data_IF_260196903724
#
_entry.id   IF_260196903724
#
_cell.length_a   1.000
_cell.length_b   1.000
_cell.length_c   1.000
_cell.angle_alpha   90.00
_cell.angle_beta   90.00
_cell.angle_gamma   90.00
#
_symmetry.space_group_name_H-M   'P 1'
#
loop_
_entity.id
_entity.type
_entity.pdbx_description
1 polymer ?
#
# COMPACT_ATOMS: atom_id res chain seq x y z
N UNK A 1 -22.89 17.87 8.46
CA UNK A 1 -22.65 18.01 7.67
C UNK A 1 -21.47 17.01 6.79
N UNK A 2 -20.57 16.16 7.25
CA UNK A 2 -20.35 14.69 6.26
C UNK A 2 -21.02 14.25 5.20
N UNK A 3 -22.51 13.96 5.15
CA UNK A 3 -23.07 13.72 3.68
C UNK A 3 -22.95 14.09 2.18
N UNK A 4 -22.70 15.89 2.48
CA UNK A 4 -22.75 16.45 1.39
C UNK A 4 -21.39 16.46 1.01
N UNK A 5 -20.10 15.67 1.22
CA UNK A 5 -19.09 16.00 0.79
C UNK A 5 -18.66 15.53 -0.64
N UNK A 6 -18.06 16.01 -1.72
CA UNK A 6 -17.77 15.57 -2.62
C UNK A 6 -16.88 14.36 -2.84
N UNK A 7 -17.17 13.31 -3.50
CA UNK A 7 -16.04 12.27 -3.38
C UNK A 7 -14.87 13.03 -3.93
N UNK A 8 -14.25 13.64 -4.44
CA UNK A 8 -13.00 14.26 -4.96
C UNK A 8 -12.34 15.24 -4.14
N UNK A 9 -13.09 15.78 -2.85
CA UNK A 9 -12.71 16.44 -2.01
C UNK A 9 -11.79 15.65 -1.04
N UNK A 10 -12.24 14.04 -0.60
CA UNK A 10 -11.87 13.41 0.35
C UNK A 10 -10.77 12.95 0.00
N UNK A 11 -10.07 12.84 -1.34
CA UNK A 11 -9.00 12.42 -2.44
C UNK A 11 -7.44 13.27 -1.40
N UNK A 12 -7.98 14.11 -1.05
CA UNK A 12 -6.98 15.30 -0.55
C UNK A 12 -7.27 15.31 1.14
N UNK A 13 -8.00 15.12 1.99
CA UNK A 13 -8.30 15.05 3.12
C UNK A 13 -7.35 13.67 4.01
N UNK A 14 -7.37 13.82 5.10
CA UNK A 14 -6.48 12.74 5.87
C UNK A 14 -7.20 11.24 6.39
N UNK A 15 -6.64 10.20 6.87
CA UNK A 15 -7.21 9.50 6.99
C UNK A 15 -6.79 8.26 7.89
N UNK A 16 -6.08 8.22 9.19
CA UNK A 16 -5.73 7.95 10.20
C UNK A 16 -3.83 7.80 10.81
N UNK A 17 -3.63 8.91 9.71
CA UNK A 17 -2.48 9.65 10.29
C UNK A 17 -2.33 9.80 11.04
N UNK A 18 -0.79 10.72 11.17
CA UNK A 18 -0.34 11.75 12.43
C UNK A 18 -1.34 12.78 12.29
N UNK A 19 -1.64 13.61 11.38
CA UNK A 19 -1.95 14.69 10.93
C UNK A 19 -3.84 14.64 11.03
N UNK A 20 -4.33 14.80 11.78
CA UNK A 20 -6.11 14.23 11.66
C UNK A 20 -6.70 15.75 11.59
N UNK A 21 -6.41 16.65 10.91
CA UNK A 21 -6.93 17.73 11.19
C UNK A 21 -8.05 18.47 9.95
N UNK A 22 -7.87 17.64 8.93
CA UNK A 22 -8.94 17.59 8.00
C UNK A 22 -9.17 16.25 7.76
N UNK A 23 -9.85 15.37 8.03
CA UNK A 23 -9.86 13.76 8.38
C UNK A 23 -11.11 13.30 7.27
N UNK A 24 -11.50 12.20 7.18
CA UNK A 24 -12.24 11.70 5.91
C UNK A 24 -13.38 11.62 7.41
N UNK A 25 -14.73 11.48 7.45
CA UNK A 25 -15.49 10.85 8.61
C UNK A 25 -15.54 9.29 8.82
N UNK A 26 -14.77 8.98 9.74
CA UNK A 26 -14.95 7.42 9.92
C UNK A 26 -16.09 6.39 9.70
N UNK A 27 -17.47 6.77 10.21
CA UNK A 27 -18.71 6.89 10.30
C UNK A 27 -19.01 5.45 9.18
N UNK A 28 -18.74 5.44 7.98
CA UNK A 28 -19.39 5.16 6.33
C UNK A 28 -18.03 3.87 6.37
N UNK A 29 -16.71 4.35 6.69
CA UNK A 29 -15.69 2.88 6.11
C UNK A 29 -15.84 2.03 7.95
N UNK A 30 -15.91 2.62 9.13
CA UNK A 30 -16.61 1.68 10.22
C UNK A 30 -17.78 0.76 9.84
N UNK A 31 -18.83 1.51 9.10
CA UNK A 31 -19.77 0.19 8.93
C UNK A 31 -19.58 -0.54 8.05
N UNK A 32 -18.98 0.30 6.42
CA UNK A 32 -18.14 -0.95 5.71
C UNK A 32 -17.68 -2.29 6.24
N UNK A 33 -16.50 -1.71 7.14
CA UNK A 33 -16.06 -2.99 7.27
C UNK A 33 -17.19 -3.88 8.66
N UNK A 34 -17.67 -3.10 9.75
CA UNK A 34 -18.66 -4.09 10.15
C UNK A 34 -19.41 -4.66 9.53
N UNK A 35 -20.07 -4.20 8.42
CA UNK A 35 -21.28 -5.19 7.35
C UNK A 35 -20.44 -6.15 6.62
N UNK A 36 -19.27 -5.57 5.48
CA UNK A 36 -18.53 -6.31 4.74
C UNK A 36 -17.72 -7.46 5.02
N UNK A 37 -16.94 -6.69 6.22
CA UNK A 37 -16.12 -7.80 7.28
C UNK A 37 -16.42 -8.86 7.76
N UNK A 38 -17.98 -8.25 8.18
CA UNK A 38 -18.47 -9.52 9.14
C UNK A 38 -19.09 -10.84 8.30
N UNK A 39 -19.72 -10.22 7.04
CA UNK A 39 -20.19 -11.26 5.56
C UNK A 39 -19.25 -11.95 5.24
N UNK A 40 -17.97 -11.07 5.07
CA UNK A 40 -16.61 -11.99 4.15
C UNK A 40 -15.92 -13.03 5.40
N UNK A 41 -16.27 -12.39 6.58
CA UNK A 41 -15.73 -13.54 7.67
C UNK A 41 -16.74 -14.80 7.59
N UNK A 42 -18.00 -14.67 7.55
CA UNK A 42 -18.95 -15.77 7.29
C UNK A 42 -18.60 -16.56 6.15
N UNK A 43 -18.66 -16.00 5.14
CA UNK A 43 -19.12 -16.37 4.06
C UNK A 43 -17.16 -17.47 3.37
N UNK A 44 -16.76 -16.25 3.66
CA UNK A 44 -15.20 -16.60 2.94
C UNK A 44 -13.93 -17.25 3.90
N UNK A 45 -14.56 -17.46 5.51
CA UNK A 45 -13.82 -17.78 6.74
C UNK A 45 -12.27 -17.35 6.72
N UNK A 46 -12.29 -15.65 6.49
CA UNK A 46 -10.73 -15.10 5.99
C UNK A 46 -10.17 -15.77 7.54
N UNK A 47 -8.75 -15.68 6.80
CA UNK A 47 -7.80 -15.41 8.25
C UNK A 47 -6.46 -14.34 7.87
N UNK A 48 -6.03 -14.07 8.62
CA UNK A 48 -4.77 -12.71 8.26
C UNK A 48 -3.45 -13.53 9.02
N UNK A 49 -2.42 -14.05 8.08
CA UNK A 49 -1.26 -14.65 8.77
C UNK A 49 -0.55 -13.19 8.65
N UNK A 50 0.68 -13.43 9.75
CA UNK A 50 1.68 -12.40 9.85
C UNK A 50 1.30 -10.98 9.85
N UNK A 51 -0.34 -10.17 10.57
CA UNK A 51 -0.97 -9.46 10.76
C UNK A 51 -0.10 -8.34 11.71
N UNK A 52 0.79 -8.80 12.48
CA UNK A 52 2.07 -8.12 13.08
C UNK A 52 3.07 -7.36 12.09
N UNK A 53 3.35 -7.76 10.89
CA UNK A 53 4.26 -7.06 10.26
C UNK A 53 3.57 -5.91 9.40
N UNK A 54 2.53 -6.02 9.51
CA UNK A 54 1.75 -4.31 9.30
C UNK A 54 1.01 -3.67 10.87
N UNK A 55 1.48 -4.23 11.54
CA UNK A 55 0.71 -3.41 12.45
C UNK A 55 1.82 -2.65 13.27
N UNK A 56 3.22 -2.97 13.28
CA UNK A 56 4.45 -2.09 13.54
C UNK A 56 4.71 -1.52 13.04
N UNK A 57 4.27 -1.11 11.80
CA UNK A 57 4.42 0.75 11.18
C UNK A 57 3.05 1.55 12.08
N UNK A 58 2.27 1.47 12.71
CA UNK A 58 1.18 2.01 13.05
C UNK A 58 1.58 2.74 14.16
N UNK A 59 1.32 4.48 13.86
CA UNK A 59 1.66 5.18 14.67
C UNK A 59 3.71 5.59 14.45
N UNK A 60 4.10 4.57 13.51
CA UNK A 60 5.37 5.36 13.42
C UNK A 60 6.04 5.23 12.24
N UNK A 61 5.52 5.02 10.96
CA UNK A 61 5.74 5.60 10.08
C UNK A 61 4.81 5.21 8.84
N UNK A 62 4.52 5.73 7.56
CA UNK A 62 3.37 5.56 6.65
C UNK A 62 4.14 4.01 6.07
N UNK A 63 3.75 2.78 5.07
CA UNK A 63 4.06 2.35 4.14
C UNK A 63 3.44 1.61 3.08
N UNK A 64 3.84 1.37 1.96
CA UNK A 64 3.10 0.60 1.28
C UNK A 64 2.79 -0.55 0.78
N UNK A 65 1.85 -0.94 1.01
CA UNK A 65 1.39 -2.32 1.20
C UNK A 65 0.93 -2.73 -0.47
N UNK A 66 2.05 -3.78 -1.15
CA UNK A 66 1.34 -4.20 -2.29
C UNK A 66 0.91 -5.17 -2.63
N UNK A 67 0.37 -5.73 -3.21
CA UNK A 67 -0.41 -7.44 -3.64
C UNK A 67 -0.54 -7.58 -4.99
N UNK A 68 -0.03 -8.66 -5.63
CA UNK A 68 -0.36 -9.38 -6.66
C UNK A 68 -2.02 -9.38 -7.04
N UNK A 69 -2.29 -9.42 -8.27
CA UNK A 69 -4.21 -9.02 -8.71
C UNK A 69 -4.69 -10.08 -9.52
N UNK A 70 -5.04 -11.19 -8.49
CA UNK A 70 -5.73 -12.17 -9.21
C UNK A 70 -7.35 -11.91 -9.29
N UNK A 71 -7.88 -10.99 -8.49
CA UNK A 71 -9.19 -10.55 -8.04
C UNK A 71 -9.70 -9.59 -7.85
N UNK A 72 -10.45 -9.04 -8.27
CA UNK A 72 -11.26 -7.74 -7.90
C UNK A 72 -11.24 -7.86 -6.31
N UNK A 73 -11.42 -9.08 -5.31
CA UNK A 73 -11.28 -9.38 -3.89
C UNK A 73 -9.87 -9.00 -3.42
N UNK A 74 -8.89 -8.95 -4.29
CA UNK A 74 -8.18 -8.97 -3.71
C UNK A 74 -7.93 -7.19 -2.93
N UNK A 75 -8.22 -6.42 -3.51
CA UNK A 75 -8.34 -4.66 -3.16
C UNK A 75 -9.69 -4.97 -1.73
N UNK A 76 -10.50 -5.72 -1.52
CA UNK A 76 -11.67 -5.60 -0.43
C UNK A 76 -10.97 -6.51 0.49
N UNK A 77 -10.12 -7.69 0.47
CA UNK A 77 -9.65 -8.14 1.39
C UNK A 77 -8.15 -7.62 2.32
N UNK A 78 -7.65 -6.99 1.37
CA UNK A 78 -6.58 -5.91 1.79
C UNK A 78 -6.69 -4.89 2.85
N UNK A 79 -7.89 -4.17 2.45
CA UNK A 79 -8.51 -2.90 3.72
C UNK A 79 -9.10 -3.87 4.45
N UNK A 80 -10.01 -4.63 4.47
CA UNK A 80 -10.59 -5.40 5.82
C UNK A 80 -9.15 -6.22 6.82
N UNK A 81 -8.23 -6.71 6.28
CA UNK A 81 -7.19 -7.20 6.89
C UNK A 81 -6.52 -5.95 7.84
N UNK A 82 -6.06 -4.82 7.15
CA UNK A 82 -5.62 -3.74 7.85
C UNK A 82 -6.14 -3.04 9.42
N UNK A 83 -8.15 -3.44 8.90
CA UNK A 83 -8.72 -2.99 9.65
C UNK A 83 -8.81 -3.99 10.99
N UNK A 84 -9.28 -3.69 12.28
CA UNK A 84 -10.12 -2.51 12.94
C UNK A 84 -8.84 -1.38 13.01
N UNK A 85 -7.09 -1.77 13.01
CA UNK A 85 -6.14 -1.45 13.67
C UNK A 85 -5.57 0.02 12.82
N UNK A 86 -5.33 0.11 11.40
CA UNK A 86 -5.09 0.80 10.60
C UNK A 86 -5.94 1.13 9.60
N UNK A 87 -6.06 2.34 8.93
CA UNK A 87 -6.76 2.54 7.20
C UNK A 87 -5.42 2.25 6.19
N UNK A 88 -6.13 1.84 4.72
CA UNK A 88 -5.67 1.92 4.07
C UNK A 88 -6.16 2.41 2.79
N UNK A 89 -5.18 3.39 2.35
CA UNK A 89 -5.78 4.01 1.37
C UNK A 89 -5.23 3.70 -0.09
N UNK A 90 -6.40 3.33 -1.10
CA UNK A 90 -6.28 2.07 -1.79
C UNK A 90 -6.29 3.11 -3.29
N UNK A 91 -5.26 2.90 -3.42
CA UNK A 91 -5.05 3.86 -5.63
C UNK A 91 -5.96 2.97 -5.90
N UNK A 92 -7.00 3.79 -6.94
CA UNK A 92 -7.84 3.21 -7.82
C UNK A 92 -7.67 3.16 -9.40
N UNK A 93 -8.11 2.55 -10.38
CA UNK A 93 -8.58 3.36 -11.91
C UNK A 93 -9.47 4.83 -11.63
N UNK A 94 -9.17 6.02 -12.12
CA UNK A 94 -9.79 6.96 -12.32
C UNK A 94 -11.66 6.65 -12.89
N UNK A 95 -11.65 6.10 -14.16
CA UNK A 95 -12.83 5.39 -14.43
C UNK A 95 -13.92 4.57 -13.17
N UNK A 96 -13.34 4.49 -12.16
CA UNK A 96 -14.28 3.53 -11.03
C UNK A 96 -14.89 4.57 -9.85
N UNK A 97 -14.39 5.99 -10.08
CA UNK A 97 -14.81 6.85 -9.38
C UNK A 97 -16.30 7.44 -10.23
N UNK A 98 -16.02 7.22 -11.71
CA UNK A 98 -17.10 7.85 -12.63
C UNK A 98 -18.45 6.79 -12.20
N UNK A 99 -18.24 5.43 -12.13
CA UNK A 99 -19.47 4.29 -12.41
C UNK A 99 -20.91 4.71 -11.25
N UNK A 100 -21.35 4.01 -12.22
CA UNK A 100 -22.84 4.70 -11.50
C UNK A 100 -23.24 5.96 -10.77
N UNK A 101 -23.35 6.78 -12.10
CA UNK A 101 -23.54 7.82 -11.40
C UNK A 101 -22.85 9.05 -10.06
N UNK A 102 -21.50 8.48 -9.84
CA UNK A 102 -20.61 8.87 -8.68
C UNK A 102 -20.53 8.18 -7.39
N UNK A 103 -21.58 7.04 -7.60
CA UNK A 103 -22.20 6.16 -6.29
C UNK A 103 -21.01 5.79 -5.65
N UNK A 104 -20.33 5.10 -7.03
CA UNK A 104 -19.13 4.02 -6.47
C UNK A 104 -17.95 5.00 -5.89
N UNK A 105 -17.53 5.93 -6.56
CA UNK A 105 -16.72 7.01 -6.40
C UNK A 105 -17.12 7.69 -4.47
N UNK A 106 -18.22 8.14 -4.20
CA UNK A 106 -18.73 8.14 -2.98
C UNK A 106 -18.24 7.09 -2.02
N UNK A 107 -18.16 5.94 -2.23
CA UNK A 107 -18.22 4.76 -1.48
C UNK A 107 -16.81 4.71 -1.26
N UNK A 108 -16.13 4.64 -2.25
CA UNK A 108 -14.93 4.08 -2.37
C UNK A 108 -13.99 5.56 -1.93
N UNK A 109 -14.10 6.28 -1.63
CA UNK A 109 -13.41 7.72 -1.27
C UNK A 109 -13.56 7.65 0.16
N UNK A 110 -14.98 7.70 0.53
CA UNK A 110 -15.34 7.35 1.85
C UNK A 110 -14.37 6.21 2.88
N UNK A 111 -13.93 5.26 1.97
CA UNK A 111 -13.35 4.20 2.52
C UNK A 111 -11.90 4.74 2.41
N UNK A 112 -11.28 5.82 1.47
CA UNK A 112 -10.14 6.38 1.41
C UNK A 112 -9.63 5.83 0.65
N UNK A 113 -10.05 5.52 -0.90
CA UNK A 113 -9.20 5.03 -1.95
C UNK A 113 -9.30 6.58 -2.98
N UNK A 114 -8.55 6.46 -3.68
CA UNK A 114 -8.45 7.41 -4.37
C UNK A 114 -7.60 7.14 -5.88
N UNK A 115 -8.12 8.17 -6.80
CA UNK A 115 -8.21 7.80 -8.43
C UNK A 115 -6.34 7.94 -8.70
N UNK A 116 -5.94 6.94 -9.75
CA UNK A 116 -5.12 7.06 -10.43
C UNK A 116 -5.32 7.23 -12.04
N UNK A 117 -4.70 7.62 -12.99
CA UNK A 117 -4.80 7.76 -14.56
C UNK A 117 -4.01 6.82 -14.67
N UNK A 118 -4.26 5.45 -15.18
CA UNK A 118 -3.45 4.60 -15.93
C UNK A 118 -3.09 5.89 -17.31
N UNK A 119 -2.17 4.65 -18.00
CA UNK A 119 -0.99 4.52 -19.46
C UNK A 119 -0.58 6.35 -19.52
N UNK A 120 -0.68 6.83 -18.15
CA UNK A 120 -0.02 8.48 -17.92
C UNK A 120 0.88 8.36 -17.12
N UNK A 121 1.88 9.96 -17.31
CA UNK A 121 2.82 9.85 -15.66
C UNK A 121 1.70 11.09 -14.94
N UNK A 122 0.67 10.63 -14.22
CA UNK A 122 0.04 11.41 -13.34
C UNK A 122 0.65 11.48 -12.13
N UNK A 123 1.57 12.32 -12.23
CA UNK A 123 1.83 13.21 -10.89
C UNK A 123 1.38 14.00 -9.73
N UNK A 124 -0.06 13.80 -10.04
CA UNK A 124 -1.18 14.42 -9.21
C UNK A 124 -1.40 13.15 -8.10
N UNK A 125 -1.69 12.09 -9.07
CA UNK A 125 -1.93 10.93 -7.80
C UNK A 125 -0.53 10.21 -6.86
N UNK A 126 0.44 10.34 -7.25
CA UNK A 126 1.81 10.21 -7.25
C UNK A 126 2.16 11.21 -5.97
N UNK A 127 1.81 12.44 -6.42
CA UNK A 127 2.25 13.57 -4.99
C UNK A 127 1.29 13.75 -3.82
N UNK A 128 -0.27 12.80 -3.90
CA UNK A 128 -1.18 12.41 -3.41
C UNK A 128 -0.87 11.32 -2.50
N UNK A 129 -0.48 10.20 -2.79
CA UNK A 129 0.61 9.00 -2.35
C UNK A 129 1.70 9.42 -1.43
N UNK A 130 2.09 9.98 -1.86
CA UNK A 130 3.74 10.86 -1.01
C UNK A 130 3.28 11.92 0.01
N UNK A 131 1.83 12.23 -0.15
CA UNK A 131 1.70 13.09 1.04
C UNK A 131 0.68 12.48 1.86
N UNK A 132 0.15 11.17 1.85
CA UNK A 132 -0.37 10.32 2.26
C UNK A 132 0.86 9.77 3.08
N UNK A 133 1.60 9.10 2.79
CA UNK A 133 2.54 8.27 3.68
C UNK A 133 3.83 9.31 4.40
N UNK A 134 3.45 10.11 4.09
CA UNK A 134 3.98 11.46 5.01
C UNK A 134 3.33 11.98 5.94
N UNK A 135 2.41 11.47 5.92
CA UNK A 135 1.15 11.39 7.46
C UNK A 135 1.36 10.32 7.96
N UNK A 136 1.99 9.20 8.06
CA UNK A 136 2.43 7.98 8.63
C UNK A 136 0.93 7.40 7.96
N UNK A 137 0.22 7.23 6.85
CA UNK A 137 -0.98 6.83 6.38
C UNK A 137 -0.55 5.62 5.20
N UNK A 138 -1.16 4.40 5.67
CA UNK A 138 -1.17 3.33 3.99
C UNK A 138 -1.07 3.33 2.89
N UNK A 139 -0.54 3.36 2.35
CA UNK A 139 -0.81 3.19 0.49
C UNK A 139 -1.04 2.15 -0.03
N UNK A 140 -2.14 1.49 0.18
CA UNK A 140 -2.47 -0.21 -0.96
C UNK A 140 -2.49 0.12 -2.69
N UNK A 141 -1.43 -0.18 -3.37
CA UNK A 141 -0.97 -0.36 -4.57
C UNK A 141 -1.27 -1.99 -5.00
N UNK A 142 -1.26 -2.46 -6.43
CA UNK A 142 -1.59 -3.63 -7.13
C UNK A 142 -0.61 -3.00 -8.39
N UNK A 143 0.52 -3.52 -8.48
CA UNK A 143 1.64 -2.84 -9.47
C UNK A 143 1.23 -3.74 -10.86
N UNK A 144 0.75 -4.29 -10.99
CA UNK A 144 0.29 -5.07 -12.10
C UNK A 144 -0.61 -4.72 -12.95
N UNK A 145 -1.67 -3.38 -12.65
CA UNK A 145 -2.49 -2.54 -13.67
C UNK A 145 -3.38 -3.14 -14.09
N UNK A 146 -3.69 -4.70 -14.36
CA UNK A 146 -4.87 -5.16 -14.57
C UNK A 146 -4.83 -6.44 -14.02
N UNK A 147 -5.69 -7.10 -13.98
CA UNK A 147 -5.83 -8.94 -13.36
C UNK A 147 -5.89 -9.58 -14.00
N UNK A 148 -4.61 -10.34 -13.74
CA UNK A 148 -4.54 -11.84 -14.38
C UNK A 148 -5.93 -12.46 -14.97
N UNK A 149 -6.09 -13.28 -16.18
CA UNK A 149 -6.83 -14.13 -16.47
C UNK A 149 -7.85 -13.53 -16.62
N UNK A 150 -8.24 -11.97 -16.35
CA UNK A 150 -9.58 -11.68 -16.63
C UNK A 150 -9.44 -9.97 -17.90
N UNK A 151 -8.23 -9.75 -18.09
CA UNK A 151 -8.07 -8.85 -19.26
C UNK A 151 -7.15 -9.86 -19.86
N UNK A 152 -7.64 -9.12 -21.54
CA UNK A 152 -6.31 -9.18 -22.64
C UNK A 152 -5.16 -8.95 -22.62
N UNK A 153 -5.14 -7.88 -21.62
CA UNK A 153 -3.65 -7.48 -21.60
C UNK A 153 -2.97 -7.91 -20.95
N UNK A 154 -1.60 -8.18 -21.25
CA UNK A 154 -0.14 -8.59 -20.63
C UNK A 154 -0.38 -8.02 -19.30
N UNK A 155 -0.10 -8.14 -18.16
CA UNK A 155 0.44 -7.94 -16.98
C UNK A 155 2.09 -7.79 -17.21
N UNK A 156 1.89 -6.14 -16.52
CA UNK A 156 3.26 -5.67 -16.58
C UNK A 156 3.66 -4.90 -15.30
N UNK A 157 4.97 -4.85 -15.10
CA UNK A 157 5.73 -4.57 -13.88
C UNK A 157 5.53 -3.12 -13.65
N UNK A 158 4.74 -2.14 -13.22
CA UNK A 158 5.01 -0.60 -13.10
C UNK A 158 5.83 -0.18 -11.61
N UNK A 159 6.70 0.66 -12.37
CA UNK A 159 8.00 1.16 -11.38
C UNK A 159 7.57 2.20 -10.50
N UNK A 160 6.41 2.64 -10.84
CA UNK A 160 5.49 3.35 -9.93
C UNK A 160 5.38 3.06 -8.52
N UNK A 161 5.40 2.22 -7.74
CA UNK A 161 5.41 1.68 -6.58
C UNK A 161 6.68 2.07 -5.99
N UNK A 162 8.05 1.64 -6.39
CA UNK A 162 9.05 2.39 -6.00
C UNK A 162 9.42 3.57 -6.03
N UNK A 163 9.21 4.41 -7.11
CA UNK A 163 8.93 5.71 -7.32
C UNK A 163 8.29 6.22 -6.26
N UNK A 164 7.03 5.90 -5.51
CA UNK A 164 6.70 6.85 -4.42
C UNK A 164 6.97 6.09 -3.40
N UNK A 165 7.46 5.26 -3.17
CA UNK A 165 8.40 4.56 -2.07
C UNK A 165 9.48 5.54 -1.27
N UNK A 166 10.57 5.64 -2.74
CA UNK A 166 11.42 6.12 -2.72
C UNK A 166 11.36 8.01 -2.19
N UNK A 167 9.98 8.69 -3.11
CA UNK A 167 9.80 10.03 -2.20
C UNK A 167 9.57 10.14 -1.70
N UNK A 168 8.47 9.11 -0.50
CA UNK A 168 8.13 9.18 0.75
C UNK A 168 9.12 8.66 1.53
N UNK A 169 10.27 8.12 1.13
CA UNK A 169 11.07 7.53 2.29
C UNK A 169 10.47 6.05 3.22
N UNK A 170 9.44 5.63 2.34
CA UNK A 170 8.89 4.23 3.44
C UNK A 170 9.08 3.33 2.88
N UNK A 171 8.77 2.15 3.78
CA UNK A 171 8.99 0.70 3.19
C UNK A 171 7.79 0.14 2.78
N UNK A 172 8.35 -0.58 1.03
CA UNK A 172 7.28 -1.24 0.58
C UNK A 172 7.15 -2.78 1.61
N UNK A 173 5.72 -2.83 1.73
CA UNK A 173 5.23 -4.61 2.53
C UNK A 173 4.69 -5.23 1.31
N UNK A 174 5.35 -6.31 1.07
CA UNK A 174 4.92 -7.39 0.45
C UNK A 174 3.51 -8.09 1.01
N UNK A 175 2.29 -8.19 0.57
CA UNK A 175 0.86 -9.28 0.90
C UNK A 175 0.69 -9.83 -0.34
N UNK A 176 -0.32 -10.85 -0.22
CA UNK A 176 -1.19 -11.32 -0.93
C UNK A 176 -2.06 -11.71 -0.36
N UNK A 177 -3.60 -12.52 -1.43
CA UNK A 177 -4.70 -12.78 -0.75
C UNK A 177 -4.51 -14.10 -1.60
N UNK A 178 -4.72 -15.27 -1.24
CA UNK A 178 -5.15 -16.71 -1.26
C UNK A 178 -6.38 -17.16 -1.45
N UNK A 179 -7.24 -17.93 -2.29
CA UNK A 179 -8.28 -18.58 -2.48
C UNK A 179 -9.76 -17.75 -3.00
N UNK A 180 -9.22 -16.02 -3.51
CA UNK A 180 -10.08 -15.45 -3.56
C UNK A 180 -10.24 -15.66 -5.51
N UNK A 181 -9.12 -16.07 -6.29
CA UNK A 181 -9.09 -16.12 -7.10
C UNK A 181 -10.25 -17.71 -7.83
N UNK A 182 -10.45 -18.49 -6.59
CA UNK A 182 -11.76 -19.56 -6.51
C UNK A 182 -13.12 -19.17 -6.63
N UNK A 183 -13.33 -17.95 -6.50
CA UNK A 183 -14.37 -17.31 -5.94
C UNK A 183 -15.60 -17.30 -7.07
N UNK A 184 -14.92 -16.60 -8.26
CA UNK A 184 -16.13 -16.97 -9.76
C UNK A 184 -14.65 -16.94 -11.01
N UNK A 185 -15.00 -18.10 -11.35
CA UNK A 185 -14.69 -18.69 -12.80
C UNK A 185 -15.68 -18.75 -13.98
N UNK A 186 -15.07 -17.76 -15.13
CA UNK A 186 -15.87 -18.17 -16.40
C UNK A 186 -16.90 -19.22 -16.48
N UNK A 187 -18.00 -19.26 -16.45
CA UNK A 187 -19.23 -20.46 -16.47
C UNK A 187 -19.13 -21.25 -15.62
N UNK A 188 -18.41 -20.89 -14.30
CA UNK A 188 -18.87 -21.42 -13.16
C UNK A 188 -19.84 -21.22 -12.18
N UNK A 189 -20.97 -21.55 -11.33
CA UNK A 189 -21.16 -20.89 -9.79
C UNK A 189 -20.13 -20.01 -8.81
N UNK A 190 -20.84 -18.77 -8.56
CA UNK A 190 -19.94 -18.44 -7.56
C UNK A 190 -19.73 -19.43 -6.02
N UNK A 191 -18.44 -19.49 -5.43
CA UNK A 191 -17.90 -20.33 -4.89
C UNK A 191 -17.45 -19.29 -3.49
N UNK A 192 -17.67 -19.94 -2.29
CA UNK A 192 -16.80 -19.29 -0.83
C UNK A 192 -15.56 -20.32 -0.32
N UNK A 193 -14.99 -19.74 -1.27
CA UNK A 193 -13.32 -20.71 -0.55
C UNK A 193 -12.94 -20.15 0.57
N UNK A 194 -12.24 -20.66 1.64
CA UNK A 194 -11.24 -20.03 2.79
C UNK A 194 -10.50 -18.84 1.99
N UNK A 195 -10.00 -17.99 2.44
CA UNK A 195 -9.87 -17.04 1.70
C UNK A 195 -8.26 -16.81 3.31
N UNK A 196 -7.32 -16.27 2.80
CA UNK A 196 -5.95 -15.89 3.51
C UNK A 196 -5.68 -15.02 3.05
N UNK A 197 -5.35 -13.79 3.75
CA UNK A 197 -4.10 -12.41 3.61
C UNK A 197 -3.16 -12.95 4.35
N UNK A 198 -1.39 -13.09 3.66
CA UNK A 198 -0.48 -13.04 4.32
C UNK A 198 0.59 -11.71 3.95
N UNK A 199 1.47 -11.08 4.92
CA UNK A 199 2.16 -10.17 4.47
C UNK A 199 3.19 -10.69 4.81
N UNK A 200 4.66 -9.94 3.95
CA UNK A 200 5.88 -10.86 3.68
C UNK A 200 6.55 -9.82 5.02
N UNK A 201 7.74 -9.55 4.66
CA UNK A 201 8.86 -9.11 5.25
C UNK A 201 9.08 -7.52 4.39
N UNK A 202 8.99 -6.22 5.39
CA UNK A 202 9.27 -4.89 4.30
C UNK A 202 10.50 -5.03 3.68
N UNK A 203 10.56 -4.02 2.28
CA UNK A 203 11.60 -3.89 1.54
C UNK A 203 11.85 -2.34 1.36
N UNK A 204 12.98 -1.88 1.43
CA UNK A 204 12.98 -0.73 1.26
C UNK A 204 14.25 -0.33 -0.48
N UNK A 205 13.68 0.46 -0.65
CA UNK A 205 14.30 1.00 -1.82
C UNK A 205 15.52 1.24 -2.45
N UNK A 206 15.94 1.82 -1.28
CA UNK A 206 18.13 2.04 -0.75
C UNK A 206 18.56 0.79 -0.97
N UNK A 207 18.10 -0.43 -0.86
CA UNK A 207 18.80 -1.88 -1.12
C UNK A 207 19.02 -2.11 -2.14
N UNK A 208 18.69 -1.66 -3.28
CA UNK A 208 18.63 -1.74 -5.06
C UNK A 208 19.35 -0.80 -5.30
N UNK A 209 20.33 0.36 -4.84
CA UNK A 209 21.27 0.90 -5.08
C UNK A 209 22.40 0.44 -5.54
N UNK A 210 22.82 -0.87 -5.68
CA UNK A 210 24.08 -1.51 -6.49
C UNK A 210 23.35 -1.77 -7.80
N UNK A 211 22.10 -1.70 -8.23
CA UNK A 211 21.85 -1.80 -9.66
C UNK A 211 21.67 -0.34 -10.15
N UNK A 212 22.05 -0.46 -11.94
CA UNK A 212 22.28 0.84 -12.52
C UNK A 212 21.20 2.20 -12.32
N UNK A 213 21.40 3.32 -12.14
CA UNK A 213 20.35 4.18 -11.68
C UNK A 213 18.42 3.81 -12.30
N UNK A 214 18.89 3.55 -13.85
CA UNK A 214 17.67 3.33 -14.70
C UNK A 214 16.70 2.45 -14.16
N UNK A 215 17.70 1.28 -13.80
CA UNK A 215 17.19 0.21 -13.28
C UNK A 215 16.36 -0.38 -11.91
N UNK A 216 17.15 0.74 -10.96
CA UNK A 216 16.48 0.70 -9.76
C UNK A 216 15.06 0.26 -9.23
N UNK A 217 14.56 1.06 -9.80
CA UNK A 217 12.85 1.59 -9.27
C UNK A 217 12.45 0.25 -9.87
N UNK A 218 12.52 -0.14 -11.38
CA UNK A 218 11.93 -1.30 -11.60
C UNK A 218 12.06 -2.90 -11.04
N UNK A 219 13.65 -2.98 -10.69
CA UNK A 219 14.39 -4.37 -10.04
C UNK A 219 13.71 -3.97 -8.79
N UNK A 220 13.59 -3.05 -8.24
CA UNK A 220 12.76 -3.13 -6.38
C UNK A 220 11.63 -3.53 -6.80
N UNK A 221 10.43 -3.60 -7.52
CA UNK A 221 9.00 -3.64 -7.96
C UNK A 221 9.39 -4.95 -8.31
N UNK A 222 9.87 -5.19 -9.43
CA UNK A 222 9.84 -6.59 -9.63
C UNK A 222 10.33 -7.82 -8.56
N UNK A 223 10.91 -7.32 -7.66
CA UNK A 223 11.46 -7.87 -6.47
C UNK A 223 10.45 -8.18 -5.60
N UNK A 224 9.87 -6.92 -5.14
CA UNK A 224 8.58 -6.76 -3.95
C UNK A 224 7.36 -7.86 -4.97
N UNK A 225 6.90 -7.48 -6.21
CA UNK A 225 6.09 -8.80 -6.91
C UNK A 225 6.79 -10.19 -6.12
N UNK A 226 8.25 -10.31 -6.81
CA UNK A 226 8.01 -11.87 -6.65
C UNK A 226 7.90 -12.23 -5.26
N UNK A 227 8.49 -11.01 -3.86
CA UNK A 227 7.83 -11.90 -2.43
C UNK A 227 5.99 -11.89 -2.66
N UNK A 228 5.45 -11.45 -3.06
CA UNK A 228 4.03 -11.34 -3.35
C UNK A 228 3.67 -12.92 -3.66
N UNK A 229 4.26 -12.82 -4.94
CA UNK A 229 3.86 -14.57 -5.77
C UNK A 229 4.63 -15.58 -5.07
N UNK A 230 5.91 -15.29 -4.30
CA UNK A 230 6.35 -16.52 -3.00
C UNK A 230 5.48 -16.98 -2.44
N UNK A 231 4.55 -15.66 -1.26
CA UNK A 231 3.70 -15.82 -0.47
C UNK A 231 2.50 -16.37 -1.17
N UNK A 232 2.05 -16.11 -2.04
CA UNK A 232 0.59 -16.61 -3.17
C UNK A 232 1.26 -17.86 -3.53
N UNK A 233 1.45 -18.53 -3.54
CA UNK A 233 2.21 -19.65 -4.45
C UNK A 233 2.54 -20.76 -3.30
N UNK A 234 3.03 -19.72 -2.12
CA UNK A 234 3.55 -20.44 -0.45
C UNK A 234 5.01 -21.47 -0.84
N UNK A 235 5.78 -20.70 -1.82
CA UNK A 235 7.15 -21.36 -1.95
C UNK A 235 8.38 -20.50 -1.86
N UNK A 236 9.40 -20.81 -1.77
CA UNK A 236 10.36 -19.80 -1.64
C UNK A 236 10.69 -18.90 -2.84
N UNK A 237 11.18 -18.24 -2.29
CA UNK A 237 11.64 -16.62 -3.74
C UNK A 237 12.37 -17.05 -4.37
N UNK A 238 13.07 -17.61 -4.76
CA UNK A 238 13.91 -18.23 -5.73
C UNK A 238 12.64 -19.11 -6.66
N UNK A 239 12.39 -19.85 -6.30
CA UNK A 239 11.21 -21.03 -6.90
C UNK A 239 10.14 -20.17 -7.83
N UNK A 240 9.99 -19.00 -7.76
CA UNK A 240 8.99 -18.24 -8.56
C UNK A 240 9.50 -17.37 -10.13
N UNK A 241 9.28 -18.36 -10.68
CA UNK A 241 9.19 -18.24 -11.89
C UNK A 241 8.61 -16.56 -12.67
N UNK A 242 9.46 -15.67 -12.26
CA UNK A 242 9.30 -14.22 -13.34
C UNK A 242 9.05 -14.20 -14.42
N UNK A 243 9.47 -14.85 -15.03
CA UNK A 243 9.67 -14.77 -16.40
C UNK A 243 8.20 -15.14 -16.97
N UNK A 244 7.89 -16.56 -16.60
CA UNK A 244 6.41 -16.56 -16.75
C UNK A 244 5.24 -15.90 -16.29
N UNK A 245 5.68 -15.17 -15.58
CA UNK A 245 4.54 -14.47 -14.84
C UNK A 245 4.85 -13.00 -15.27
N UNK A 246 5.62 -12.96 -16.18
CA UNK A 246 5.99 -11.12 -16.96
C UNK A 246 6.60 -11.72 -17.62
N UNK A 247 6.32 -12.01 -18.83
CA UNK A 247 7.25 -12.61 -19.96
C UNK A 247 8.26 -11.37 -20.67
N UNK A 248 7.09 -9.76 -20.58
CA UNK A 248 7.89 -8.77 -21.27
C UNK A 248 8.77 -7.81 -20.90
N UNK A 249 8.96 -8.13 -19.06
CA UNK A 249 10.10 -7.80 -18.28
C UNK A 249 11.27 -8.07 -17.98
N UNK A 250 12.21 -6.98 -17.86
CA UNK A 250 13.48 -7.65 -17.55
C UNK A 250 13.75 -9.00 -16.63
N UNK A 251 13.96 -9.95 -16.71
CA UNK A 251 14.83 -11.04 -15.38
C UNK A 251 15.83 -10.40 -14.49
N UNK A 252 15.53 -10.17 -13.76
CA UNK A 252 16.81 -9.77 -12.43
C UNK A 252 16.60 -11.21 -11.46
N UNK A 253 16.38 -12.38 -11.68
CA UNK A 253 16.65 -13.66 -10.89
C UNK A 253 17.95 -13.64 -10.11
N UNK A 254 18.98 -13.54 -11.57
CA UNK A 254 20.18 -13.97 -11.64
C UNK A 254 21.38 -12.59 -10.77
N UNK A 255 20.97 -11.52 -11.21
CA UNK A 255 21.10 -10.38 -10.45
C UNK A 255 21.32 -10.66 -9.04
N UNK A 256 20.10 -10.63 -8.28
CA UNK A 256 19.38 -11.14 -7.15
C UNK A 256 20.20 -12.56 -6.46
N UNK A 257 20.49 -13.28 -7.04
CA UNK A 257 21.19 -14.41 -6.51
C UNK A 257 22.77 -13.84 -6.19
N UNK A 258 23.41 -13.41 -6.90
CA UNK A 258 24.76 -12.76 -6.96
C UNK A 258 24.61 -11.78 -5.66
N UNK A 259 23.62 -10.66 -5.97
CA UNK A 259 23.22 -9.73 -4.86
C UNK A 259 22.37 -10.37 -4.02
N UNK A 260 22.08 -11.16 -2.61
CA UNK A 260 21.27 -10.70 -2.03
C UNK A 260 20.40 -9.57 -1.44
N UNK A 261 19.35 -9.38 -1.55
CA UNK A 261 18.67 -8.29 -1.02
C UNK A 261 18.60 -8.50 0.86
N UNK A 262 19.19 -7.27 1.42
CA UNK A 262 18.80 -7.30 2.97
C UNK A 262 17.26 -7.40 3.52
N UNK A 263 17.52 -8.41 4.04
CA UNK A 263 16.50 -8.31 5.29
C UNK A 263 16.12 -7.39 6.22
N UNK A 264 14.94 -7.13 6.16
CA UNK A 264 14.38 -6.03 7.21
C UNK A 264 13.40 -6.86 8.30
N UNK A 265 12.65 -6.69 9.06
CA UNK A 265 12.03 -6.73 9.81
C UNK A 265 10.75 -5.71 10.04
N UNK A 266 9.65 -5.19 10.11
CA UNK A 266 8.56 -4.63 10.37
C UNK A 266 8.79 -3.64 11.74
N UNK A 267 9.51 -4.62 12.68
CA UNK A 267 9.36 -3.86 13.79
C UNK A 267 11.09 -2.73 14.50
N UNK A 268 12.02 -3.50 13.42
CA UNK A 268 13.57 -2.40 13.87
C UNK A 268 13.08 -1.67 12.53
N UNK A 269 12.37 -1.61 11.56
CA UNK A 269 11.86 -0.18 10.70
C UNK A 269 11.32 0.50 11.59
N UNK A 270 9.88 0.05 12.12
CA UNK A 270 9.24 1.24 12.96
C UNK A 270 9.69 1.49 13.87
N UNK A 271 10.72 0.81 14.83
CA UNK A 271 11.31 1.61 16.30
C UNK A 271 12.76 2.44 15.70
N UNK A 272 13.00 2.55 14.04
CA UNK A 272 14.19 2.88 13.84
C UNK A 272 13.33 4.10 13.58
N UNK A 273 12.09 4.45 12.74
CA UNK A 273 11.20 5.40 12.27
C UNK A 273 10.39 6.33 13.57
N UNK A 274 10.40 5.46 15.02
CA UNK A 274 10.09 6.22 15.82
C UNK A 274 10.96 7.03 16.87
N UNK A 275 12.44 6.34 16.83
CA UNK A 275 13.54 7.11 17.10
C UNK A 275 14.11 8.32 16.15
N UNK A 276 13.85 8.57 14.97
CA UNK A 276 14.38 9.28 14.17
C UNK A 276 13.25 10.50 13.94
N UNK A 277 11.45 10.60 14.29
CA UNK A 277 10.72 11.23 14.93
C UNK A 277 10.71 11.65 16.08
N UNK A 278 11.18 11.31 17.29
CA UNK A 278 11.69 11.59 18.83
C UNK A 278 12.89 12.41 18.80
N UNK A 279 13.99 12.23 17.67
CA UNK A 279 15.36 12.52 17.41
C UNK A 279 14.83 14.26 16.71
N UNK A 280 13.94 14.29 15.83
CA UNK A 280 13.55 15.57 15.39
C UNK A 280 12.51 16.37 16.55
N UNK A 281 11.95 15.58 16.80
CA UNK A 281 10.70 17.28 17.79
C UNK A 281 12.01 17.33 18.99
N UNK A 282 12.72 16.64 19.48
CA UNK A 282 13.95 16.84 20.68
C UNK A 282 14.64 18.48 19.96
N UNK A 283 15.58 18.38 18.78
CA UNK A 283 15.93 19.29 17.66
C UNK A 283 15.07 20.41 17.88
N UNK A 284 14.09 20.60 17.06
CA UNK A 284 13.15 21.09 17.20
C UNK A 284 12.69 22.05 18.32
N UNK A 285 12.82 21.46 19.69
CA UNK A 285 12.61 22.07 20.62
C UNK A 285 13.64 22.50 21.27
N UNK A 286 14.97 22.66 21.17
CA UNK A 286 16.09 23.05 21.58
C UNK A 286 16.20 24.85 20.62
N UNK A 287 15.62 24.15 19.41
CA UNK A 287 16.37 25.59 18.43
C UNK A 287 15.18 26.49 18.49
N UNK A 288 14.09 26.11 18.87
CA UNK A 288 12.58 26.80 19.75
C UNK A 288 13.26 27.71 21.34
N UNK A 289 13.98 26.84 21.95
CA UNK A 289 14.18 27.40 23.29
C UNK A 289 15.74 28.76 22.77
N UNK A 290 16.53 28.17 22.02
CA UNK A 290 17.59 29.15 21.62
C UNK A 290 16.80 30.33 20.87
N UNK A 291 16.36 29.99 20.00
CA UNK A 291 15.69 31.22 19.71
C UNK A 291 15.03 32.35 20.50
N UNK A 292 14.30 32.23 22.06
CA UNK A 292 13.21 32.58 22.99
C UNK A 292 14.56 33.04 23.38
N UNK A 293 15.64 32.89 23.67
CA UNK A 293 17.15 33.16 24.99
C UNK A 293 17.75 34.23 24.10
N UNK A 294 17.69 34.60 22.79
CA UNK A 294 18.60 35.32 22.13
C UNK A 294 17.23 36.76 21.44
N UNK A 295 16.40 36.52 21.23
CA UNK A 295 15.07 37.47 21.31
C UNK A 295 15.10 38.29 22.14
N UNK A 296 15.51 37.80 24.20
CA UNK A 296 15.37 38.46 25.25
C UNK A 296 16.89 39.36 25.28
N UNK A 297 17.86 39.43 24.67
CA UNK A 297 19.20 39.75 24.58
C UNK A 297 18.81 41.34 24.00
N UNK A 298 18.30 40.96 23.10
CA UNK A 298 18.36 41.99 22.04
C UNK A 298 16.82 43.48 22.66
N UNK A 299 16.04 43.33 23.77
CA UNK A 299 15.15 44.00 24.37
C UNK A 299 15.72 45.03 25.30
N UNK A 300 17.07 44.85 25.70
CA UNK A 300 17.44 45.54 26.91
C UNK A 300 17.99 46.91 26.79
#
# INVERSE_FOLDING_TARGET
>A
MSLFLKYSDMWDMDLGGRDRSHEIPHWFGNLAWIVIGGLCKLLFRYRVDNRDRLRAFKGAEGAIVICNHTSFFDVVFMYLAARPSQWVRLMGRDSLFDNAGGLLGQALSRAGAFPVKRDTADMTSIKRAVRMLKNDELVGILPEGTRRGKSNRTPEIHAGVAMIAKMAHVPILPMTVRGVEKIKNKGERVHFPKVTVDYGDPILVTDFNFLPKEERLEGCTWYALRECFALFYQKPVEEVDMVALFPDAKDYAAVFAEHPIPHHTSEELAEAARAKAAAKVEKAAKSATEAREDGKEDGK
#
